data_IF_417592491482
#
_entry.id   IF_417592491482
#
_cell.length_a   1.000
_cell.length_b   1.000
_cell.length_c   1.000
_cell.angle_alpha   90.00
_cell.angle_beta   90.00
_cell.angle_gamma   90.00
#
_symmetry.space_group_name_H-M   'P 1'
#
loop_
_entity.id
_entity.type
_entity.pdbx_description
1 polymer ?
#
# COMPACT_ATOMS: atom_id res chain seq x y z
N UNK A 1 -5.83 -14.89 -2.21
CA UNK A 1 -5.87 -13.31 -2.43
C UNK A 1 -5.11 -13.09 -0.63
N UNK A 2 -3.70 -12.04 -0.97
CA UNK A 2 -3.10 -11.50 -0.23
C UNK A 2 -3.68 -10.84 0.92
N UNK A 3 -3.11 -10.83 2.33
CA UNK A 3 -3.49 -10.97 3.45
C UNK A 3 -3.86 -9.06 3.66
N UNK A 4 -2.88 -8.27 2.93
CA UNK A 4 -2.73 -7.09 2.78
C UNK A 4 -3.99 -6.55 1.57
N UNK A 5 -4.71 -7.12 1.20
CA UNK A 5 -5.75 -7.06 0.33
C UNK A 5 -6.61 -6.58 0.91
N UNK A 6 -6.60 -7.08 2.34
CA UNK A 6 -7.99 -6.64 2.63
C UNK A 6 -7.94 -5.16 2.97
N UNK A 7 -7.21 -4.56 3.38
CA UNK A 7 -6.97 -3.35 3.50
C UNK A 7 -6.55 -1.83 2.29
N UNK A 8 -6.59 -2.67 1.23
CA UNK A 8 -6.38 -2.36 -0.39
C UNK A 8 -8.15 -1.83 -0.44
N UNK A 9 -9.02 -3.09 0.35
CA UNK A 9 -10.40 -2.66 -0.06
C UNK A 9 -11.25 -1.96 0.66
N UNK A 10 -11.06 -1.89 2.09
CA UNK A 10 -11.41 -0.64 2.90
C UNK A 10 -10.62 0.73 2.65
N UNK A 11 -9.82 0.46 1.97
CA UNK A 11 -8.73 2.31 1.77
C UNK A 11 -10.34 2.56 0.30
N UNK A 12 -10.37 1.60 -0.48
CA UNK A 12 -11.55 2.36 -1.81
C UNK A 12 -12.49 2.26 -1.58
N UNK A 13 -13.08 1.74 -0.59
CA UNK A 13 -14.54 2.03 0.26
C UNK A 13 -14.75 3.25 0.65
N UNK A 14 -13.22 3.52 1.54
CA UNK A 14 -13.66 4.76 2.05
C UNK A 14 -12.90 5.91 1.45
N UNK A 15 -12.91 5.72 -0.09
CA UNK A 15 -12.05 6.98 -0.38
C UNK A 15 -10.69 7.40 -0.60
N UNK A 16 -10.10 6.37 -0.04
CA UNK A 16 -8.67 7.18 0.70
C UNK A 16 -7.52 7.13 -0.51
N UNK A 17 -6.83 8.38 -0.48
CA UNK A 17 -5.55 8.50 -1.68
C UNK A 17 -5.01 7.23 -0.73
N UNK A 18 -4.11 7.14 0.37
CA UNK A 18 -3.01 6.64 0.69
C UNK A 18 -3.47 5.64 2.04
N UNK A 19 -2.51 4.47 1.58
CA UNK A 19 -2.26 3.81 2.87
C UNK A 19 -0.87 3.40 3.52
N UNK A 20 -1.13 3.84 5.39
CA UNK A 20 0.28 4.05 5.60
C UNK A 20 0.63 2.86 6.27
N UNK A 21 1.47 2.04 6.42
CA UNK A 21 1.87 1.01 7.21
C UNK A 21 3.49 0.79 7.58
N UNK A 22 3.40 1.14 8.70
CA UNK A 22 4.68 1.43 9.90
C UNK A 22 4.54 0.36 10.40
N UNK A 23 5.67 0.12 11.03
CA UNK A 23 6.08 -1.23 12.27
C UNK A 23 6.06 -0.22 13.27
N UNK A 24 5.61 -0.80 14.45
CA UNK A 24 5.20 -0.27 15.70
C UNK A 24 3.68 0.86 15.59
N UNK A 25 3.05 0.46 14.48
CA UNK A 25 2.02 1.60 14.81
C UNK A 25 0.69 1.13 14.00
N UNK A 26 -0.33 1.26 14.18
CA UNK A 26 -1.35 0.91 13.40
C UNK A 26 -1.46 1.32 11.98
N UNK A 27 -2.13 0.02 11.10
CA UNK A 27 -2.48 0.87 9.89
C UNK A 27 -3.23 2.07 9.62
N UNK A 28 -3.09 3.19 8.46
CA UNK A 28 -3.73 4.57 8.64
C UNK A 28 -3.70 4.85 7.20
N UNK A 29 -5.01 5.08 7.13
CA UNK A 29 -5.52 5.83 6.05
C UNK A 29 -5.76 6.94 5.53
N UNK A 30 -5.15 7.35 4.50
CA UNK A 30 -5.40 9.40 4.42
C UNK A 30 -6.74 9.72 3.74
N UNK A 31 -7.51 9.95 4.66
CA UNK A 31 -8.97 10.73 4.04
C UNK A 31 -8.91 12.11 3.91
N UNK A 32 -9.38 12.67 3.19
CA UNK A 32 -9.48 14.00 2.95
C UNK A 32 -8.20 14.70 3.11
N UNK A 33 -6.92 14.73 2.81
CA UNK A 33 -5.70 15.32 3.80
C UNK A 33 -5.43 15.03 4.81
N UNK A 34 -6.05 14.27 5.68
CA UNK A 34 -5.89 13.62 7.16
C UNK A 34 -5.48 11.98 7.51
N UNK A 35 -4.82 11.73 8.07
CA UNK A 35 -3.97 10.72 8.55
C UNK A 35 -5.74 10.15 9.85
N UNK A 36 -5.78 8.88 9.29
CA UNK A 36 -7.18 8.26 10.36
C UNK A 36 -6.40 6.93 10.38
N UNK A 37 -6.05 6.74 11.84
CA UNK A 37 -6.22 4.88 11.93
C UNK A 37 -7.21 4.00 12.32
N UNK A 38 -6.62 2.96 11.13
CA UNK A 38 -7.57 1.96 10.99
C UNK A 38 -7.41 1.12 12.52
N UNK A 39 -8.70 1.04 12.87
CA UNK A 39 -9.21 -0.32 14.06
C UNK A 39 -8.39 -1.80 13.60
N UNK A 40 -7.31 -1.69 14.37
CA UNK A 40 -6.45 -2.80 13.90
C UNK A 40 -5.47 -2.81 14.82
N UNK A 41 -5.02 -3.77 15.50
CA UNK A 41 -3.49 -3.89 15.88
C UNK A 41 -2.41 -3.12 15.33
N UNK A 42 -1.26 -2.87 16.11
CA UNK A 42 0.00 -2.55 15.77
C UNK A 42 0.61 -3.54 15.17
N UNK A 43 1.37 -3.33 13.96
CA UNK A 43 1.99 -4.05 13.17
C UNK A 43 3.39 -4.28 13.67
N UNK A 44 4.38 -5.20 13.93
CA UNK A 44 5.44 -5.71 13.95
C UNK A 44 6.29 -5.46 12.91
N UNK A 45 7.67 -5.23 12.92
CA UNK A 45 8.20 -5.29 11.71
C UNK A 45 8.59 -6.85 11.20
N UNK A 46 8.42 -7.77 11.76
CA UNK A 46 8.14 -9.08 11.45
C UNK A 46 6.85 -9.13 10.55
N UNK A 47 6.17 -9.44 11.30
CA UNK A 47 4.55 -8.85 10.39
C UNK A 47 4.15 -8.73 9.43
N UNK A 48 4.28 -7.32 9.54
CA UNK A 48 4.26 -5.75 8.08
C UNK A 48 5.31 -6.37 6.98
N UNK A 49 6.76 -7.12 7.60
CA UNK A 49 7.22 -7.54 6.56
C UNK A 49 6.96 -8.42 5.19
N UNK A 50 6.37 -9.63 6.33
CA UNK A 50 5.68 -10.70 5.55
C UNK A 50 4.64 -10.24 4.53
N UNK A 51 3.87 -9.44 5.14
CA UNK A 51 2.64 -8.94 4.37
C UNK A 51 2.89 -8.59 3.24
N UNK A 52 4.23 -7.30 3.33
CA UNK A 52 4.56 -6.78 2.33
C UNK A 52 5.54 -7.85 1.68
N UNK A 53 6.43 -8.38 1.86
CA UNK A 53 6.67 -9.56 1.08
C UNK A 53 5.90 -10.16 0.01
N UNK A 54 4.83 -10.30 0.52
CA UNK A 54 4.12 -11.12 -0.02
C UNK A 54 3.22 -10.79 -1.15
N UNK A 55 3.20 -9.67 -1.50
CA UNK A 55 2.58 -8.75 -2.35
C UNK A 55 4.01 -8.33 -3.60
N UNK A 56 5.30 -8.41 -3.14
CA UNK A 56 6.41 -7.77 -3.67
C UNK A 56 7.12 -8.87 -4.69
N UNK A 57 7.07 -8.55 -6.13
CA UNK A 57 7.88 -9.44 -7.31
C UNK A 57 9.36 -9.69 -6.52
N UNK A 58 10.07 -10.85 -6.61
CA UNK A 58 10.83 -11.14 -6.25
C UNK A 58 12.46 -10.40 -6.34
N UNK A 59 11.91 -9.67 -7.41
CA UNK A 59 13.67 -8.77 -7.82
C UNK A 59 13.12 -7.21 -6.59
N UNK A 60 12.16 -7.23 -7.07
CA UNK A 60 11.62 -6.24 -5.74
C UNK A 60 12.27 -5.91 -4.56
N UNK A 61 11.57 -6.92 -4.50
CA UNK A 61 12.15 -7.68 -2.84
C UNK A 61 14.11 -7.59 -2.72
N UNK A 62 14.71 -7.74 -3.65
CA UNK A 62 16.21 -7.88 -3.70
C UNK A 62 16.74 -6.41 -3.27
N UNK A 63 15.83 -5.86 -4.26
CA UNK A 63 16.36 -4.40 -4.34
C UNK A 63 16.11 -3.42 -2.91
N UNK A 64 14.40 -3.58 -2.13
CA UNK A 64 14.84 -3.45 -0.58
C UNK A 64 15.68 -3.96 -0.17
N UNK A 65 15.93 -5.21 -0.03
CA UNK A 65 16.90 -5.62 1.19
C UNK A 65 18.43 -5.25 0.73
N UNK A 66 18.86 -4.73 -0.45
CA UNK A 66 20.16 -3.73 -0.56
C UNK A 66 19.53 -2.70 -0.53
N UNK A 67 18.78 -2.31 -0.96
CA UNK A 67 18.87 -0.47 -0.81
C UNK A 67 18.49 0.32 0.88
N UNK A 68 17.29 -0.73 1.03
CA UNK A 68 16.41 -0.24 2.00
C UNK A 68 15.65 1.16 1.57
N UNK A 69 15.29 0.64 0.06
CA UNK A 69 13.95 1.80 -0.70
C UNK A 69 13.08 1.09 -1.80
N UNK A 70 12.38 0.92 -2.09
CA UNK A 70 11.92 0.28 -3.46
C UNK A 70 10.66 0.69 -3.79
N UNK A 71 10.38 1.11 -4.93
CA UNK A 71 9.06 1.19 -5.27
C UNK A 71 8.57 0.37 -6.66
N UNK A 72 7.22 0.10 -6.67
CA UNK A 72 6.80 -0.70 -7.79
C UNK A 72 5.24 -0.93 -7.58
N UNK A 73 4.61 -1.06 -8.67
CA UNK A 73 2.90 -1.19 -9.01
C UNK A 73 2.65 -2.17 -8.89
N UNK A 74 1.38 -2.55 -8.06
CA UNK A 74 0.71 -3.33 -7.74
C UNK A 74 -0.78 -3.28 -7.82
N UNK A 75 -1.87 -3.71 -8.58
CA UNK A 75 -2.97 -4.56 -9.25
C UNK A 75 -4.09 -5.26 -8.71
N UNK A 76 -4.80 -5.02 -8.11
CA UNK A 76 -5.82 -6.01 -7.89
C UNK A 76 -6.71 -6.01 -8.60
N UNK A 77 -7.02 -6.74 -9.75
CA UNK A 77 -7.88 -7.03 -10.79
C UNK A 77 -9.56 -6.30 -10.22
N UNK A 78 -9.96 -5.99 -11.14
CA UNK A 78 -11.32 -5.54 -10.64
C UNK A 78 -11.42 -4.78 -9.73
N UNK A 79 -10.20 -4.06 -8.98
CA UNK A 79 -10.16 -3.26 -7.56
C UNK A 79 -9.34 -1.84 -7.74
N UNK A 80 -8.49 -1.47 -8.44
CA UNK A 80 -7.86 -0.67 -8.20
C UNK A 80 -6.17 -1.57 -8.58
N UNK A 81 -5.32 -0.02 -9.74
CA UNK A 81 -3.85 -0.13 -9.23
C UNK A 81 -3.41 0.99 -8.57
N UNK A 82 -2.28 0.09 -7.55
CA UNK A 82 -1.51 1.03 -6.24
C UNK A 82 -0.43 1.44 -6.63
N UNK A 83 0.25 2.15 -6.43
CA UNK A 83 1.86 2.89 -6.66
C UNK A 83 2.25 2.76 -4.81
N UNK A 84 3.24 1.67 -4.76
CA UNK A 84 3.49 1.06 -3.76
C UNK A 84 5.22 1.70 -3.65
N UNK A 85 5.51 2.04 -2.24
CA UNK A 85 6.73 2.18 -1.99
C UNK A 85 7.33 1.86 -0.74
N UNK A 86 8.09 0.82 -0.40
CA UNK A 86 8.58 0.34 0.95
C UNK A 86 9.62 1.02 1.34
N UNK A 87 10.10 1.55 2.40
CA UNK A 87 11.27 1.62 2.55
C UNK A 87 11.51 1.39 4.19
N UNK A 88 13.06 1.28 4.37
CA UNK A 88 12.83 1.28 5.95
C UNK A 88 13.09 2.69 6.91
N UNK A 89 12.72 2.66 8.15
CA UNK A 89 12.78 3.51 9.07
C UNK A 89 12.90 3.02 10.31
N UNK A 90 13.02 4.10 11.41
CA UNK A 90 13.54 3.59 12.83
C UNK A 90 13.10 2.64 13.57
N UNK A 91 11.65 2.17 13.25
CA UNK A 91 11.42 0.67 14.05
C UNK A 91 11.30 -0.29 12.98
N UNK A 92 11.88 -0.47 11.94
CA UNK A 92 11.38 -1.52 10.97
C UNK A 92 10.90 -0.65 9.34
N UNK A 93 10.77 -2.20 8.74
CA UNK A 93 9.84 -1.47 7.75
C UNK A 93 8.63 -0.85 7.51
N UNK A 94 8.43 0.15 6.18
CA UNK A 94 7.42 0.71 6.43
C UNK A 94 6.95 0.86 5.15
N UNK A 95 5.60 1.13 4.66
CA UNK A 95 5.25 1.40 3.05
C UNK A 95 4.03 2.29 2.81
N UNK A 96 3.78 2.89 1.93
CA UNK A 96 3.07 3.95 2.02
C UNK A 96 2.24 3.18 0.20
N UNK A 97 1.49 3.11 0.21
CA UNK A 97 0.52 2.85 -1.56
C UNK A 97 -0.57 3.94 -1.50
N UNK A 98 -0.28 4.14 -2.85
CA UNK A 98 -1.27 5.30 -3.31
C UNK A 98 -2.26 4.70 -4.17
N UNK A 99 -2.93 5.01 -4.68
CA UNK A 99 -4.42 4.74 -5.39
C UNK A 99 -4.26 5.28 -6.83
N UNK A 100 -4.32 5.14 -7.75
CA UNK A 100 -3.77 5.20 -9.24
C UNK A 100 -5.55 5.29 -9.71
N UNK A 101 -6.28 6.16 -9.81
CA UNK A 101 -7.03 6.44 -10.35
C UNK A 101 -7.41 5.80 -11.56
N UNK A 102 -8.50 4.64 -11.79
CA UNK A 102 -8.45 3.93 -13.61
C UNK A 102 -9.35 4.43 -14.28
N UNK A 103 -10.57 5.67 -13.79
CA UNK A 103 -11.04 6.22 -14.50
C UNK A 103 -10.30 7.14 -15.26
N UNK A 104 -9.08 7.28 -15.72
CA UNK A 104 -8.87 7.95 -16.05
C UNK A 104 -8.46 7.33 -17.90
N UNK A 105 -8.12 6.02 -17.49
CA UNK A 105 -8.71 5.61 -18.95
C UNK A 105 -9.64 5.74 -19.40
N UNK A 106 -10.63 5.68 -19.26
CA UNK A 106 -12.18 6.21 -20.04
C UNK A 106 -12.29 7.34 -20.29
N UNK A 107 -11.80 8.39 -19.93
CA UNK A 107 -12.08 9.51 -20.16
C UNK A 107 -11.71 9.85 -21.85
N UNK A 108 -11.31 8.10 -21.43
CA UNK A 108 -11.04 8.40 -23.26
C UNK A 108 -12.27 8.36 -23.45
N UNK A 109 -12.61 7.75 -22.98
CA UNK A 109 -13.46 7.83 -22.78
C UNK A 109 -14.62 8.59 -22.69
N UNK A 110 -14.31 8.80 -22.49
CA UNK A 110 -14.95 9.88 -22.07
C UNK A 110 -14.69 10.50 -22.53
N UNK A 111 -14.46 10.22 -23.17
CA UNK A 111 -14.10 10.70 -23.39
C UNK A 111 -14.94 11.11 -23.05
N UNK A 112 -14.72 10.76 -23.19
CA UNK A 112 -14.83 11.06 -23.08
C UNK A 112 -14.95 11.41 -22.88
#
# INVERSE_FOLDING_TARGET
MAKIDAFFKLMNEQGASDLHMVSGQPPALRLLGEIERIKYKVLENDELKAMLYEIAPEDKVKVFEETGDVDFGYEIPGLARYRANFFMQKYGVAAVFREIPSTILSAEQLGR
#
